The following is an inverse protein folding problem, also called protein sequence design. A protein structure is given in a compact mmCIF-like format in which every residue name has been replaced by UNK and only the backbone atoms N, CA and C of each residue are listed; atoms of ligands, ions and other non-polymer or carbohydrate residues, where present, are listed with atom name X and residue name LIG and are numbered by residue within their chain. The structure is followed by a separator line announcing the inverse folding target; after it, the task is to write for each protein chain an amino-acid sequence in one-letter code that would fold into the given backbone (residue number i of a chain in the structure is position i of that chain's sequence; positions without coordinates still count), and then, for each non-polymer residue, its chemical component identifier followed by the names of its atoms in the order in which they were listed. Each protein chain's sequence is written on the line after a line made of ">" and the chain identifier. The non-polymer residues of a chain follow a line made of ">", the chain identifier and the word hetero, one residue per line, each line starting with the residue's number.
data_IF_407297547046
#
_entry.id   IF_407297547046
#
_cell.length_a   1.000
_cell.length_b   1.000
_cell.length_c   1.000
_cell.angle_alpha   90.00
_cell.angle_beta   90.00
_cell.angle_gamma   90.00
#
_symmetry.space_group_name_H-M   'P 1'
#
loop_
_entity.id
_entity.type
_entity.pdbx_description
1 polymer ?
#
# COMPACT_ATOMS: atom_id res chain seq x y z
N UNK A 1 -0.76 4.81 4.65
CA UNK A 1 0.25 3.69 4.38
C UNK A 1 0.31 4.00 2.62
N UNK A 2 1.55 4.26 2.40
CA UNK A 2 1.96 5.29 0.83
C UNK A 2 2.30 3.33 0.48
N UNK A 3 2.25 3.74 -0.97
CA UNK A 3 2.82 2.09 -1.40
C UNK A 3 3.74 2.25 -2.53
N UNK A 4 5.06 1.70 -1.85
CA UNK A 4 6.11 1.54 -2.82
C UNK A 4 6.21 0.18 -3.13
N UNK A 5 5.57 0.05 -4.36
CA UNK A 5 5.22 -1.42 -5.15
C UNK A 5 6.99 -1.99 -5.65
N UNK A 6 7.74 -1.28 -6.06
CA UNK A 6 8.74 -1.62 -6.40
C UNK A 6 10.13 -1.62 -5.69
N UNK A 7 10.36 -1.77 -4.06
CA UNK A 7 10.94 -0.96 -3.25
C UNK A 7 11.09 0.47 -3.56
N UNK A 8 10.18 1.41 -4.22
CA UNK A 8 10.40 2.17 -4.54
C UNK A 8 9.08 3.45 -4.52
N UNK A 9 8.77 4.71 -4.33
CA UNK A 9 7.73 5.38 -4.50
C UNK A 9 7.85 6.25 -5.79
N UNK A 10 6.80 6.32 -5.98
CA UNK A 10 6.12 7.06 -7.54
C UNK A 10 6.24 8.25 -7.11
N UNK A 11 6.91 9.11 -7.53
CA UNK A 11 6.26 10.59 -7.48
C UNK A 11 7.53 11.17 -5.69
N UNK A 12 7.62 10.19 -5.04
CA UNK A 12 8.34 11.04 -3.77
C UNK A 12 9.89 10.16 -3.42
N UNK A 13 10.74 10.89 -2.83
CA UNK A 13 11.52 10.08 -2.01
C UNK A 13 11.47 9.70 -0.71
N UNK A 14 12.28 8.84 -0.28
CA UNK A 14 12.07 8.41 1.16
C UNK A 14 12.29 9.62 2.29
N UNK A 15 12.69 10.46 1.34
CA UNK A 15 13.09 11.45 2.84
C UNK A 15 12.52 12.72 2.72
N UNK A 16 11.37 13.12 1.62
CA UNK A 16 10.49 13.68 1.75
C UNK A 16 9.11 12.99 2.05
N UNK A 17 9.02 11.65 2.31
CA UNK A 17 8.18 10.67 3.03
C UNK A 17 8.32 10.95 4.52
N UNK A 18 9.28 10.97 4.54
CA UNK A 18 9.90 10.76 6.43
C UNK A 18 9.29 12.10 7.09
N UNK A 19 9.53 13.58 5.93
CA UNK A 19 9.02 14.83 6.14
C UNK A 19 7.66 14.80 6.52
N UNK A 20 6.63 13.78 6.05
CA UNK A 20 5.60 13.57 6.00
C UNK A 20 4.92 13.32 7.44
N UNK A 21 6.00 12.68 8.48
CA UNK A 21 5.64 12.07 9.45
C UNK A 21 5.17 10.47 9.24
N UNK A 22 5.02 9.83 7.82
CA UNK A 22 4.41 8.33 7.62
C UNK A 22 5.87 7.44 8.28
N UNK A 23 4.90 6.32 9.12
CA UNK A 23 5.92 5.48 10.12
C UNK A 23 5.90 4.29 9.39
N UNK A 24 5.47 3.83 8.07
CA UNK A 24 4.96 2.50 7.70
C UNK A 24 4.71 2.70 6.26
N UNK A 25 5.33 1.59 5.30
CA UNK A 25 4.96 2.09 3.85
C UNK A 25 4.57 0.06 3.71
N UNK A 26 3.21 -0.03 2.14
CA UNK A 26 3.39 -1.18 2.06
C UNK A 26 4.31 -1.55 0.48
N UNK A 27 5.10 -2.45 0.56
CA UNK A 27 5.73 -2.89 -0.46
C UNK A 27 4.58 -4.02 -1.02
N UNK A 28 5.24 -5.00 -2.07
CA UNK A 28 4.09 -5.84 -2.73
C UNK A 28 5.07 -6.80 -3.37
N UNK A 29 4.93 -7.83 -2.37
CA UNK A 29 5.61 -9.48 -2.73
C UNK A 29 5.38 -9.97 -3.81
N UNK A 30 4.49 -9.54 -4.90
CA UNK A 30 5.07 -10.35 -6.02
C UNK A 30 5.78 -9.76 -7.13
N UNK A 31 5.92 -8.26 -6.59
CA UNK A 31 6.61 -7.34 -8.05
C UNK A 31 8.02 -7.46 -6.95
N UNK A 32 8.49 -7.41 -5.72
CA UNK A 32 9.06 -7.68 -5.63
C UNK A 32 10.49 -9.18 -5.47
N UNK A 33 9.69 -10.10 -5.36
CA UNK A 33 9.86 -11.37 -5.98
C UNK A 33 9.85 -11.83 -7.28
N UNK A 34 9.60 -11.03 -8.02
CA UNK A 34 10.00 -11.26 -9.55
C UNK A 34 10.91 -9.72 -10.17
N UNK A 35 10.90 -8.87 -9.14
CA UNK A 35 11.97 -7.75 -9.53
C UNK A 35 12.80 -7.22 -8.40
N UNK A 36 13.44 -7.00 -7.67
CA UNK A 36 14.82 -8.15 -7.79
C UNK A 36 15.21 -9.33 -8.21
N UNK A 37 14.02 -9.62 -7.07
CA UNK A 37 13.89 -11.26 -6.83
C UNK A 37 14.23 -11.68 -5.88
N UNK A 38 14.15 -12.95 -5.04
CA UNK A 38 14.43 -13.56 -3.86
C UNK A 38 16.20 -13.36 -3.18
N UNK A 39 17.00 -13.79 -4.45
CA UNK A 39 18.21 -13.83 -4.58
C UNK A 39 19.18 -12.46 -4.05
N UNK A 40 18.35 -11.93 -4.91
CA UNK A 40 18.87 -10.13 -4.82
C UNK A 40 18.62 -9.68 -3.23
N UNK A 41 17.12 -9.78 -2.82
CA UNK A 41 16.77 -9.50 -1.55
C UNK A 41 17.96 -10.21 -0.54
N UNK A 42 18.26 -11.69 -0.60
CA UNK A 42 18.90 -12.14 0.35
C UNK A 42 20.07 -11.61 0.16
N UNK A 43 20.71 -11.02 -0.97
CA UNK A 43 22.21 -10.61 -0.90
C UNK A 43 22.28 -9.53 0.10
N UNK A 44 21.10 -7.84 -0.43
CA UNK A 44 21.32 -6.89 -0.07
C UNK A 44 20.90 -6.98 1.62
N UNK A 45 20.31 -7.94 1.90
CA UNK A 45 19.50 -8.39 3.10
C UNK A 45 18.48 -7.44 3.40
N UNK A 46 17.65 -7.33 2.48
CA UNK A 46 16.00 -7.23 2.70
C UNK A 46 16.10 -6.00 1.98
N UNK A 47 14.63 -5.71 1.84
CA UNK A 47 14.16 -4.06 1.26
C UNK A 47 14.08 -2.96 1.91
N UNK A 48 14.31 -2.73 3.25
CA UNK A 48 15.01 -2.04 4.11
C UNK A 48 16.37 -1.58 3.69
N UNK A 49 17.07 -2.13 3.48
CA UNK A 49 18.22 -1.85 2.99
C UNK A 49 18.47 -1.35 1.52
N UNK A 50 17.92 -2.46 0.50
CA UNK A 50 17.67 -1.84 -0.88
C UNK A 50 16.89 -0.79 -1.15
N UNK A 51 15.47 -0.01 -0.41
CA UNK A 51 15.14 1.23 -0.94
C UNK A 51 15.88 2.16 0.17
N UNK A 52 16.31 2.08 1.28
CA UNK A 52 16.90 2.89 2.21
C UNK A 52 15.58 3.90 3.09
N UNK A 53 15.06 2.83 3.24
CA UNK A 53 13.67 2.99 4.46
C UNK A 53 13.97 2.36 5.96
N UNK A 54 13.77 2.98 7.07
CA UNK A 54 14.41 3.28 8.03
C UNK A 54 13.70 2.58 9.09
N UNK A 55 12.23 3.21 8.53
CA UNK A 55 11.16 2.83 9.30
C UNK A 55 10.31 1.44 9.06
N UNK A 56 9.22 1.44 9.57
CA UNK A 56 8.20 0.01 9.34
C UNK A 56 8.52 -0.62 8.01
N UNK A 57 7.89 -1.49 7.11
CA UNK A 57 7.48 -2.13 6.26
C UNK A 57 6.18 -3.29 6.06
N UNK A 58 4.94 -2.96 5.62
CA UNK A 58 4.29 -4.23 5.41
C UNK A 58 4.53 -4.73 4.14
N UNK A 59 4.20 -6.18 3.52
CA UNK A 59 4.14 -6.84 2.89
C UNK A 59 2.66 -7.50 2.56
N UNK A 60 2.05 -7.26 1.42
CA UNK A 60 1.12 -8.03 0.90
C UNK A 60 1.87 -9.48 0.59
N UNK A 61 0.86 -10.22 0.19
CA UNK A 61 0.88 -11.90 -0.03
C UNK A 61 1.42 -12.11 -1.32
N UNK A 62 1.08 -11.32 -2.91
CA UNK A 62 1.40 -11.89 -3.76
C UNK A 62 0.42 -12.32 -4.91
N UNK A 63 -0.44 -12.84 -3.97
CA UNK A 63 -2.13 -13.11 -4.74
C UNK A 63 -1.57 -14.76 -5.90
N UNK A 64 -0.66 -15.04 -6.58
CA UNK A 64 -0.40 -15.76 -7.75
C UNK A 64 0.11 -17.11 -6.97
N UNK A 65 0.60 -17.19 -5.85
CA UNK A 65 1.98 -17.86 -5.22
C UNK A 65 0.99 -19.37 -4.36
N UNK A 66 1.87 -19.95 -4.27
CA UNK A 66 1.96 -20.51 -2.94
C UNK A 66 1.76 -20.33 -1.39
N UNK A 67 0.79 -20.34 -0.12
CA UNK A 67 1.76 -19.64 1.00
C UNK A 67 3.13 -19.92 1.23
N UNK A 68 3.19 -21.08 1.29
CA UNK A 68 5.05 -21.26 1.31
C UNK A 68 6.01 -20.44 0.58
N UNK A 69 5.77 -20.35 0.13
CA UNK A 69 6.34 -19.24 -1.44
C UNK A 69 6.49 -17.76 -1.06
N UNK A 70 5.40 -17.49 -0.87
CA UNK A 70 4.33 -15.86 -0.27
C UNK A 70 5.09 -15.80 1.24
N UNK A 71 5.47 -16.77 2.03
CA UNK A 71 5.85 -16.60 3.08
C UNK A 71 7.21 -16.96 3.01
N UNK A 72 8.32 -17.45 2.34
CA UNK A 72 9.66 -17.59 1.88
C UNK A 72 10.19 -15.84 0.92
N UNK A 73 9.47 -15.70 0.15
CA UNK A 73 9.59 -14.31 -0.40
C UNK A 73 9.55 -12.84 0.79
N UNK A 74 8.44 -13.09 1.45
CA UNK A 74 8.09 -11.96 2.80
C UNK A 74 9.44 -12.73 4.06
N UNK A 75 9.56 -13.12 4.19
CA UNK A 75 11.11 -13.46 5.01
C UNK A 75 12.25 -13.14 4.16
N UNK A 76 12.28 -13.23 2.93
CA UNK A 76 13.56 -12.12 2.11
C UNK A 76 13.17 -10.93 2.11
N UNK A 77 12.27 -10.54 2.20
CA UNK A 77 11.87 -8.85 1.37
C UNK A 77 12.14 -8.91 3.21
N UNK A 78 12.00 -8.91 4.47
CA UNK A 78 12.09 -8.87 5.77
C UNK A 78 11.57 -7.56 6.40
N UNK A 79 10.35 -7.39 5.36
CA UNK A 79 9.63 -6.69 5.99
C UNK A 79 8.76 -6.98 7.78
N UNK A 80 8.67 -5.31 8.68
CA UNK A 80 7.99 -5.79 9.97
C UNK A 80 6.79 -6.28 9.74
N UNK A 81 6.13 -5.91 9.17
CA UNK A 81 4.63 -6.74 9.13
C UNK A 81 4.62 -7.83 8.02
N UNK A 82 4.23 -9.10 8.30
CA UNK A 82 3.86 -9.88 6.72
C UNK A 82 2.52 -10.03 6.78
N UNK A 83 1.77 -10.76 5.28
CA UNK A 83 0.60 -10.58 5.29
C UNK A 83 0.52 -12.54 5.12
N UNK A 84 -0.59 -12.97 5.84
CA UNK A 84 -0.74 -14.39 4.74
C UNK A 84 -1.11 -14.32 3.51
N UNK A 85 -0.84 -15.44 3.03
CA UNK A 85 -1.54 -15.51 1.26
C UNK A 85 -3.13 -16.21 1.59
N UNK A 86 -3.90 -15.61 0.95
CA UNK A 86 -5.51 -15.50 1.11
C UNK A 86 -5.87 -15.86 -0.13
N UNK A 87 -6.99 -16.61 0.01
CA UNK A 87 -7.83 -16.67 -1.45
C UNK A 87 -8.97 -15.41 -2.05
N UNK A 88 -8.77 -14.31 -2.72
CA UNK A 88 -9.62 -13.48 -2.70
C UNK A 88 -10.45 -13.55 -3.85
N UNK A 89 -11.92 -12.97 -2.93
CA UNK A 89 -12.70 -12.81 -4.02
C UNK A 89 -13.73 -11.37 -3.62
N UNK A 90 -14.11 -11.14 -5.01
CA UNK A 90 -14.50 -9.46 -5.04
C UNK A 90 -15.71 -9.84 -4.17
N UNK A 91 -15.51 -8.56 -3.35
CA UNK A 91 -16.85 -8.55 -2.07
C UNK A 91 -18.15 -8.44 -2.78
N UNK A 92 -18.59 -8.10 -3.62
CA UNK A 92 -19.73 -7.66 -4.47
C UNK A 92 -19.94 -9.22 -5.24
N UNK A 93 -19.06 -10.49 -4.98
CA UNK A 93 -19.61 -11.65 -6.19
C UNK A 93 -20.49 -11.89 -5.63
N UNK A 94 -21.74 -12.27 -6.46
CA UNK A 94 -23.26 -13.04 -5.88
C UNK A 94 -22.95 -14.25 -5.46
N UNK A 95 -21.71 -14.85 -6.02
CA UNK A 95 -21.64 -16.51 -5.65
C UNK A 95 -20.98 -16.91 -4.40
N UNK A 96 -22.60 -16.98 -3.27
CA UNK A 96 -21.64 -17.06 -1.97
C UNK A 96 -20.96 -18.19 -2.00
N UNK A 97 -21.25 -19.27 -2.53
CA UNK A 97 -20.49 -20.86 -2.45
C UNK A 97 -19.03 -20.62 -2.35
N UNK A 98 -18.61 -19.80 -3.41
CA UNK A 98 -17.18 -19.40 -3.67
C UNK A 98 -16.78 -18.72 -2.77
N UNK A 99 -17.37 -17.55 -1.84
CA UNK A 99 -16.77 -16.74 -1.00
C UNK A 99 -16.81 -17.49 0.01
N UNK A 100 -17.19 -18.91 0.19
CA UNK A 100 -17.61 -19.81 1.57
C UNK A 100 -16.23 -20.78 1.34
N UNK A 101 -15.71 -21.08 0.02
CA UNK A 101 -14.99 -22.03 -0.22
C UNK A 101 -13.38 -21.01 -0.07
N UNK A 102 -13.44 -19.81 -0.63
CA UNK A 102 -12.12 -18.54 -0.54
C UNK A 102 -11.89 -18.71 1.21
N UNK A 103 -12.56 -18.58 1.88
CA UNK A 103 -12.90 -18.11 3.29
C UNK A 103 -12.40 -19.50 4.09
N UNK A 104 -12.66 -20.70 3.93
CA UNK A 104 -12.13 -21.70 4.19
C UNK A 104 -11.19 -22.09 3.76
N UNK A 105 -10.49 -21.82 2.68
CA UNK A 105 -9.51 -21.95 1.73
C UNK A 105 -8.27 -20.97 2.68
N UNK A 106 -9.00 -20.21 2.91
CA UNK A 106 -8.35 -18.76 3.47
C UNK A 106 -7.45 -18.88 4.36
N UNK A 107 -8.60 -19.93 6.11
CA UNK A 107 -8.36 -20.26 6.76
C UNK A 107 -7.08 -21.34 6.98
N UNK A 108 -7.46 -22.43 6.08
CA UNK A 108 -6.46 -23.56 6.23
C UNK A 108 -4.91 -22.92 5.61
N UNK A 109 -4.98 -22.45 4.89
CA UNK A 109 -3.42 -21.05 4.27
C UNK A 109 -2.51 -20.45 5.30
N UNK A 110 -3.91 -20.20 6.88
CA UNK A 110 -3.08 -19.34 7.47
C UNK A 110 -2.21 -20.02 8.24
N UNK A 111 -2.78 -21.44 8.31
CA UNK A 111 -1.48 -22.83 9.14
C UNK A 111 -0.45 -23.19 8.22
N UNK A 112 -0.27 -22.81 6.89
CA UNK A 112 0.43 -22.94 5.99
C UNK A 112 1.33 -21.79 6.14
N UNK A 113 1.08 -20.62 6.52
CA UNK A 113 1.72 -19.51 6.69
C UNK A 113 2.54 -19.31 7.92
N UNK A 114 2.11 -19.79 8.83
CA UNK A 114 2.63 -19.67 10.26
C UNK A 114 3.57 -21.03 10.44
N UNK A 115 3.68 -22.36 9.39
CA UNK A 115 4.46 -23.52 9.69
C UNK A 115 5.85 -22.37 8.52
N UNK A 116 5.66 -21.80 7.25
CA UNK A 116 6.28 -21.49 6.48
C UNK A 116 7.06 -20.40 7.40
N UNK A 117 6.69 -19.77 8.25
CA UNK A 117 7.01 -18.00 8.74
C UNK A 117 8.45 -18.70 9.58
N UNK A 118 9.98 -18.47 9.15
CA UNK A 118 11.08 -18.43 9.80
C UNK A 118 11.46 -17.63 10.75
N UNK A 119 10.89 -16.54 10.96
CA UNK A 119 11.48 -15.14 11.57
C UNK A 119 10.35 -14.39 12.25
N UNK A 120 9.29 -15.44 13.31
CA UNK A 120 8.43 -14.96 14.33
C UNK A 120 9.05 -13.71 14.83
N UNK A 121 10.38 -13.54 15.68
CA UNK A 121 11.06 -12.54 16.17
C UNK A 121 11.37 -11.33 16.33
N UNK A 122 11.34 -10.96 14.27
CA UNK A 122 11.27 -9.81 13.89
C UNK A 122 10.39 -9.23 12.79
N UNK A 123 9.28 -10.28 12.22
CA UNK A 123 8.55 -10.42 11.57
C UNK A 123 7.05 -10.49 11.72
N UNK A 124 5.87 -9.80 11.96
CA UNK A 124 4.71 -9.61 12.56
C UNK A 124 3.75 -10.78 11.20
N UNK A 125 3.13 -11.79 11.36
CA UNK A 125 2.37 -12.09 11.05
C UNK A 125 0.65 -12.23 11.05
N UNK A 126 0.17 -11.39 9.35
CA UNK A 126 -0.94 -10.98 9.95
C UNK A 126 -2.02 -11.74 9.32
N UNK A 127 -2.84 -12.26 9.99
CA UNK A 127 -4.11 -13.23 9.51
C UNK A 127 -4.79 -12.24 8.50
N UNK A 128 -5.78 -12.69 7.65
CA UNK A 128 -6.78 -11.73 6.76
C UNK A 128 -8.28 -12.26 6.80
N UNK A 129 -9.08 -11.48 7.66
CA UNK A 129 -10.74 -12.15 7.50
C UNK A 129 -11.27 -12.15 6.58
N UNK A 130 -11.56 -13.11 5.87
CA UNK A 130 -12.45 -13.07 5.04
C UNK A 130 -13.96 -13.68 5.13
N UNK A 131 -14.92 -13.49 3.62
CA UNK A 131 -16.36 -13.42 4.10
C UNK A 131 -17.02 -13.22 3.20
N UNK A 132 -16.77 -12.32 2.14
CA UNK A 132 -17.75 -11.11 1.03
C UNK A 132 -18.03 -9.84 2.39
N UNK A 133 -19.46 -9.79 2.33
CA UNK A 133 -20.55 -9.35 2.86
C UNK A 133 -21.32 -10.14 3.66
N UNK A 134 -20.56 -11.43 3.86
CA UNK A 134 -22.06 -12.18 4.76
C UNK A 134 -21.26 -12.20 5.94
N UNK A 135 -21.96 -11.84 6.85
CA UNK A 135 -21.39 -11.68 8.45
C UNK A 135 -21.35 -12.78 9.27
N UNK A 136 -22.18 -13.89 9.02
CA UNK A 136 -21.78 -15.28 9.36
C UNK A 136 -20.69 -15.69 8.96
N UNK A 137 -20.19 -15.64 7.54
CA UNK A 137 -18.68 -16.24 6.91
C UNK A 137 -17.71 -15.33 7.75
N UNK A 138 -18.11 -13.82 8.05
CA UNK A 138 -17.19 -13.11 8.78
C UNK A 138 -16.94 -13.74 9.77
N UNK A 139 -18.22 -13.88 10.73
CA UNK A 139 -17.68 -14.19 12.29
C UNK A 139 -17.38 -15.54 12.55
N UNK A 140 -17.69 -16.54 11.30
CA UNK A 140 -16.99 -17.72 10.80
C UNK A 140 -15.32 -17.93 11.63
N UNK A 141 -14.95 -16.91 10.17
CA UNK A 141 -13.29 -16.88 9.93
C UNK A 141 -12.47 -15.71 10.88
N UNK A 142 -13.67 -15.07 11.56
CA UNK A 142 -12.84 -14.10 12.57
C UNK A 142 -12.28 -15.30 13.80
N UNK A 143 -13.62 -16.02 14.52
CA UNK A 143 -13.10 -17.11 15.55
C UNK A 143 -12.03 -18.05 15.09
N UNK A 144 -12.08 -18.68 13.51
CA UNK A 144 -10.76 -19.81 13.47
C UNK A 144 -9.76 -18.68 13.21
N UNK A 145 -9.48 -17.28 12.66
CA UNK A 145 -8.36 -16.77 12.80
C UNK A 145 -7.93 -16.19 14.22
N UNK A 146 -8.83 -16.14 14.87
CA UNK A 146 -7.83 -15.73 16.07
C UNK A 146 -7.52 -16.64 17.28
N UNK A 147 -8.15 -18.05 16.49
CA UNK A 147 -7.55 -19.31 17.50
C UNK A 147 -6.00 -19.49 17.05
N UNK A 148 -5.85 -19.21 15.94
CA UNK A 148 -4.45 -19.29 15.98
C UNK A 148 -3.00 -17.45 16.49
N UNK A 149 -3.64 -17.24 17.27
CA UNK A 149 -2.76 -16.27 17.89
C UNK A 149 -2.04 -15.32 16.93
N UNK A 150 -2.54 -14.88 15.47
CA UNK A 150 -1.38 -14.13 15.10
C UNK A 150 -1.08 -12.79 15.44
N UNK A 151 0.24 -12.02 15.90
CA UNK A 151 0.46 -10.68 16.27
C UNK A 151 -0.80 -9.66 15.64
N UNK A 152 -1.18 -9.75 14.52
CA UNK A 152 -2.46 -8.70 13.80
C UNK A 152 -2.70 -9.28 13.57
N UNK A 153 -4.47 -8.88 12.47
CA UNK A 153 -5.39 -9.41 12.05
C UNK A 153 -6.03 -7.85 10.92
N UNK A 154 -6.03 -8.51 9.62
CA UNK A 154 -6.52 -7.33 8.71
C UNK A 154 -7.84 -7.88 8.34
N UNK A 155 -8.44 -6.87 7.76
CA UNK A 155 -10.09 -6.72 7.40
C UNK A 155 -9.90 -7.37 5.87
N UNK A 156 -10.04 -8.43 4.95
CA UNK A 156 -9.82 -8.70 3.50
C UNK A 156 -10.86 -7.93 2.78
N UNK A 157 -11.07 -7.92 1.54
CA UNK A 157 -12.16 -7.81 0.31
C UNK A 157 -13.40 -6.64 0.94
N UNK A 158 -12.95 -5.62 1.12
CA UNK A 158 -13.78 -4.43 1.54
C UNK A 158 -13.06 -3.41 0.29
N UNK A 159 -12.18 -3.18 -0.68
CA UNK A 159 -11.60 -2.43 -1.26
C UNK A 159 -11.20 -3.09 -2.76
N UNK A 160 -12.13 -3.88 -3.10
CA UNK A 160 -11.57 -4.92 -4.23
C UNK A 160 -11.30 -3.79 -5.61
N UNK A 161 -10.93 -3.19 -5.93
CA UNK A 161 -10.42 -2.43 -6.73
C UNK A 161 -11.04 -1.24 -7.40
N UNK A 162 -10.64 0.17 -7.03
CA UNK A 162 -10.98 0.97 -7.77
C UNK A 162 -9.64 0.85 -8.53
N UNK A 163 -9.78 1.53 -9.83
CA UNK A 163 -9.40 0.88 -11.26
C UNK A 163 -7.76 1.18 -11.42
N UNK A 164 -6.90 0.63 -11.69
CA UNK A 164 -5.68 1.06 -11.66
C UNK A 164 -5.64 2.44 -13.04
N UNK A 165 -6.13 2.46 -13.39
CA UNK A 165 -6.69 3.74 -14.24
C UNK A 165 -6.75 4.76 -14.14
N UNK A 166 -7.45 4.91 -12.59
CA UNK A 166 -7.85 6.04 -11.85
C UNK A 166 -6.23 6.48 -11.06
N UNK A 167 -5.72 5.16 -10.72
CA UNK A 167 -4.32 6.04 -10.65
C UNK A 167 -3.86 6.53 -11.07
N UNK A 168 -3.38 6.15 -12.58
CA UNK A 168 -3.17 7.08 -13.36
C UNK A 168 -3.46 8.48 -14.14
N UNK A 169 -4.93 8.29 -13.77
CA UNK A 169 -5.94 9.65 -13.61
C UNK A 169 -5.55 10.61 -12.74
N UNK A 170 -4.97 10.39 -11.50
CA UNK A 170 -4.01 11.50 -10.63
C UNK A 170 -3.25 12.30 -11.02
N UNK A 171 -1.94 11.81 -11.51
CA UNK A 171 -1.16 13.43 -12.23
C UNK A 171 -2.53 14.55 -12.79
N UNK A 172 -1.92 15.79 -12.34
CA UNK A 172 -2.90 16.90 -12.29
C UNK A 172 -3.71 16.74 -11.35
N UNK A 173 -4.41 16.00 -10.42
CA UNK A 173 -5.09 16.24 -9.15
C UNK A 173 -4.37 16.31 -7.61
N UNK A 174 -4.94 17.31 -7.19
CA UNK A 174 -4.69 18.17 -5.77
C UNK A 174 -5.87 17.25 -4.96
N UNK A 175 -5.58 16.80 -3.84
CA UNK A 175 -6.68 16.46 -2.93
C UNK A 175 -6.25 17.74 -2.00
N UNK A 176 -7.54 18.38 -1.81
CA UNK A 176 -7.80 19.33 -0.76
C UNK A 176 -8.56 19.63 0.38
N UNK A 177 -8.99 19.99 1.41
CA UNK A 177 -9.92 20.14 2.30
C UNK A 177 -11.27 20.32 1.75
N UNK A 178 -11.41 21.33 0.45
CA UNK A 178 -12.79 21.01 0.25
C UNK A 178 -13.25 19.91 -1.42
N UNK A 179 -11.71 18.64 -1.71
CA UNK A 179 -12.68 17.49 -1.96
C UNK A 179 -11.06 17.12 -2.95
N UNK A 180 -11.80 17.32 -4.74
CA UNK A 180 -10.32 16.91 -4.89
C UNK A 180 -10.81 18.36 -6.16
N UNK A 181 -9.07 18.87 -6.64
CA UNK A 181 -8.94 19.99 -8.08
C UNK A 181 -8.12 19.20 -8.88
N UNK A 182 -8.66 19.51 -10.21
CA UNK A 182 -8.23 19.13 -11.29
C UNK A 182 -7.14 20.34 -11.61
N UNK A 183 -5.93 20.08 -11.37
CA UNK A 183 -5.10 21.20 -11.41
C UNK A 183 -4.66 21.51 -13.23
N UNK A 184 -5.35 20.67 -13.87
CA UNK A 184 -5.16 20.93 -15.24
C UNK A 184 -6.23 21.85 -15.80
N UNK A 185 -7.30 22.11 -15.05
CA UNK A 185 -8.25 23.19 -15.11
C UNK A 185 -7.90 24.56 -15.82
N UNK A 186 -8.31 25.09 -16.82
CA UNK A 186 -7.97 26.35 -17.51
C UNK A 186 -8.07 27.83 -16.89
N UNK A 187 -9.10 27.47 -15.41
CA UNK A 187 -9.53 28.05 -14.60
C UNK A 187 -8.19 28.70 -13.49
N UNK A 188 -7.34 27.53 -13.22
CA UNK A 188 -6.56 27.71 -12.19
C UNK A 188 -4.72 28.50 -13.23
N UNK A 189 -4.90 28.51 -14.31
CA UNK A 189 -3.71 29.61 -15.26
C UNK A 189 -3.79 30.38 -14.64
N UNK A 190 -4.11 31.46 -13.82
CA UNK A 190 -3.80 32.78 -13.56
C UNK A 190 -4.46 32.63 -11.44
N UNK A 191 -4.87 31.37 -11.03
CA UNK A 191 -4.58 31.75 -9.72
C UNK A 191 -3.75 31.30 -8.99
N UNK A 192 -3.18 32.45 -8.26
CA UNK A 192 -1.92 32.64 -7.54
C UNK A 192 -1.96 32.29 -6.15
N UNK A 193 -2.64 31.63 -5.81
CA UNK A 193 -3.48 31.04 -4.33
C UNK A 193 -2.86 29.84 -4.09
N UNK A 194 -2.77 29.05 -2.64
CA UNK A 194 -2.02 27.77 -2.62
C UNK A 194 -2.97 27.65 -3.22
N UNK A 195 -2.64 25.50 -3.15
CA UNK A 195 -3.07 24.60 -3.60
C UNK A 195 -3.94 24.64 -2.90
N UNK A 196 -4.11 24.16 -1.48
CA UNK A 196 -4.79 24.41 -0.30
C UNK A 196 -4.59 25.31 0.87
N UNK A 197 -5.32 26.35 1.31
CA UNK A 197 -4.76 26.96 2.32
C UNK A 197 -4.87 26.31 3.75
N UNK A 198 -5.18 25.59 3.96
CA UNK A 198 -5.32 24.64 5.02
C UNK A 198 -3.71 23.72 5.53
N UNK A 199 -3.22 23.58 4.23
CA UNK A 199 -2.02 22.48 3.89
C UNK A 199 -0.53 23.15 4.55
N UNK A 200 -0.06 22.12 5.36
CA UNK A 200 1.42 22.25 6.02
C UNK A 200 2.20 21.93 5.26
N UNK A 201 2.36 21.03 4.39
CA UNK A 201 3.02 20.59 3.87
C UNK A 201 3.99 21.30 2.85
N UNK A 202 5.35 20.90 2.31
CA UNK A 202 6.41 22.01 1.93
C UNK A 202 5.86 22.79 0.21
N UNK A 203 5.25 22.22 0.01
CA UNK A 203 4.54 22.52 -1.21
C UNK A 203 3.71 23.86 -1.18
N UNK A 204 2.61 23.59 -0.16
CA UNK A 204 1.58 25.10 -0.09
C UNK A 204 2.31 25.90 0.60
N UNK A 205 3.09 25.77 1.87
CA UNK A 205 3.68 26.08 3.39
C UNK A 205 4.66 27.58 1.82
N UNK A 206 4.19 28.81 2.45
CA UNK A 206 4.73 29.99 1.69
C UNK A 206 5.95 29.76 1.81
N UNK A 207 7.03 30.61 1.19
CA UNK A 207 8.50 30.75 1.62
C UNK A 207 8.99 31.45 2.54
N UNK A 208 8.23 32.42 3.04
CA UNK A 208 8.96 33.23 4.49
C UNK A 208 8.45 32.05 5.97
N UNK A 209 8.05 30.69 6.00
CA UNK A 209 7.71 29.62 6.49
C UNK A 209 8.82 28.55 5.84
N UNK A 210 9.37 28.59 5.36
CA UNK A 210 10.20 27.54 4.88
C UNK A 210 9.61 26.33 3.83
N UNK A 211 8.38 27.08 3.08
CA UNK A 211 8.15 25.99 1.90
C UNK A 211 8.31 26.71 0.49
N UNK A 212 7.55 25.86 -0.25
CA UNK A 212 8.07 26.11 -1.58
C UNK A 212 6.95 27.54 -2.31
N UNK A 213 6.06 27.43 -1.68
CA UNK A 213 4.85 28.64 -1.96
C UNK A 213 4.32 28.24 -3.15
N UNK A 214 4.11 27.15 -3.68
CA UNK A 214 3.42 26.78 -4.85
C UNK A 214 1.85 27.33 -5.20
N UNK A 215 1.74 28.04 -6.40
CA UNK A 215 0.48 28.36 -6.80
C UNK A 215 -0.31 27.30 -7.50
N UNK A 216 -1.69 27.28 -7.51
CA UNK A 216 -2.43 26.43 -8.21
C UNK A 216 -2.21 26.78 -9.69
N UNK A 217 -1.41 28.14 -10.19
CA UNK A 217 -0.92 28.55 -11.69
C UNK A 217 0.02 27.97 -11.96
N UNK A 218 1.00 27.95 -10.85
CA UNK A 218 2.36 27.31 -11.41
C UNK A 218 2.03 25.78 -11.24
N UNK A 219 0.95 25.31 -10.41
CA UNK A 219 1.17 23.56 -10.62
C UNK A 219 0.10 23.54 -12.53
N UNK A 220 -0.71 24.32 -12.42
CA UNK A 220 -1.46 24.28 -13.72
C UNK A 220 -0.36 23.96 -14.89
N UNK A 221 0.52 25.14 -15.07
CA UNK A 221 1.48 24.95 -15.75
C UNK A 221 2.29 24.08 -16.36
N UNK A 222 3.08 23.15 -14.77
CA UNK A 222 3.94 21.70 -15.21
C UNK A 222 3.03 20.63 -14.78
N UNK A 223 1.86 20.52 -14.30
CA UNK A 223 1.45 19.15 -14.17
C UNK A 223 0.81 18.36 -15.65
N UNK A 224 0.87 18.72 -16.77
CA UNK A 224 0.66 18.21 -18.65
C UNK A 224 1.67 18.21 -19.16
N UNK A 225 3.00 18.84 -18.80
CA UNK A 225 4.21 19.31 -19.61
C UNK A 225 5.16 18.70 -18.84
N UNK A 226 6.06 18.57 -17.52
CA UNK A 226 6.87 18.09 -16.75
C UNK A 226 6.68 16.85 -15.64
N UNK A 227 7.55 15.81 -15.88
CA UNK A 227 7.56 14.91 -14.65
C UNK A 227 7.75 15.07 -13.07
N UNK A 228 7.97 17.18 -13.47
CA UNK A 228 8.45 17.28 -11.85
C UNK A 228 6.99 17.73 -11.56
N UNK A 229 5.88 18.02 -12.10
CA UNK A 229 4.62 17.95 -11.51
C UNK A 229 3.85 16.83 -10.43
N UNK A 230 4.41 15.31 -10.98
CA UNK A 230 4.26 13.96 -10.40
C UNK A 230 4.67 14.27 -8.86
N UNK A 231 6.11 15.41 -8.64
CA UNK A 231 6.61 14.99 -7.56
C UNK A 231 6.39 16.23 -6.68
N UNK A 232 5.34 16.74 -6.56
CA UNK A 232 5.15 17.99 -6.42
C UNK A 232 3.25 18.42 -5.84
#
# INVERSE_FOLDING_TARGET
>A
MPVATQASLKGLTYEQLRDTGCMLCLNNTYHLGLKPGQEVLDTVGGAHKLQGWDRNLLTDSGGLLTPEHSISLQNSIGSDIIMQLDDVIATTSPDHARIKEAMERSVRWLDRCIDAHKYPERQNLFCIIQGGLDLELRRQCCAEMVARDTPGIAIGGLSGGEAKDEFCKRFGNAIVSEGVLNLRNKSYAEDFTPIDASCTCQCCLPTDKGGLGLTKAYMHHITAKETVGAHL
#
